data_IF_057461811919
#
_entry.id   IF_057461811919
#
_cell.length_a   1.000
_cell.length_b   1.000
_cell.length_c   1.000
_cell.angle_alpha   90.00
_cell.angle_beta   90.00
_cell.angle_gamma   90.00
#
_symmetry.space_group_name_H-M   'P 1'
#
loop_
_entity.id
_entity.type
_entity.pdbx_description
1 polymer ?
#
# COMPACT_ATOMS: atom_id res chain seq x y z
N UNK A 1 4.76 -32.74 32.06
CA UNK A 1 3.25 -33.32 31.98
C UNK A 1 2.75 -33.37 30.80
N UNK A 2 2.72 -34.99 30.61
CA UNK A 2 1.97 -35.12 29.17
C UNK A 2 0.22 -35.21 29.12
N UNK A 3 -0.18 -34.18 28.18
CA UNK A 3 -1.45 -34.65 28.05
C UNK A 3 -1.85 -34.44 26.44
N UNK A 4 -2.00 -35.30 25.61
CA UNK A 4 -2.91 -36.29 25.13
C UNK A 4 -4.19 -35.52 24.53
N UNK A 5 -4.17 -35.93 23.43
CA UNK A 5 -5.19 -35.26 22.23
C UNK A 5 -6.19 -36.41 22.16
N UNK A 6 -7.49 -35.57 22.09
CA UNK A 6 -8.71 -36.48 21.34
C UNK A 6 -9.10 -35.92 20.13
N UNK A 7 -8.91 -37.54 19.10
CA UNK A 7 -9.56 -37.50 17.86
C UNK A 7 -11.17 -37.77 17.87
N UNK A 8 -11.64 -37.10 16.60
CA UNK A 8 -13.18 -37.14 15.96
C UNK A 8 -13.76 -36.05 15.65
N UNK A 9 -14.61 -35.72 14.78
CA UNK A 9 -14.72 -36.63 13.66
C UNK A 9 -15.46 -36.02 12.46
N UNK A 10 -15.01 -36.83 11.41
CA UNK A 10 -14.84 -37.08 9.90
C UNK A 10 -16.28 -37.11 9.92
N UNK A 11 -17.03 -35.97 8.99
CA UNK A 11 -18.40 -36.07 8.80
C UNK A 11 -18.42 -35.80 7.02
N UNK A 12 -19.07 -36.95 6.33
CA UNK A 12 -18.79 -36.23 4.88
C UNK A 12 -20.42 -36.13 4.51
N UNK A 13 -20.80 -35.40 4.05
CA UNK A 13 -21.82 -35.54 3.38
C UNK A 13 -22.03 -34.92 1.67
N UNK A 14 -21.98 -36.12 1.12
CA UNK A 14 -22.35 -35.95 -0.28
C UNK A 14 -23.64 -35.28 -0.47
N UNK A 15 -24.40 -34.57 -1.37
CA UNK A 15 -25.61 -34.16 -2.14
C UNK A 15 -24.91 -33.44 -3.44
N UNK A 16 -25.33 -34.01 -4.70
CA UNK A 16 -26.38 -34.47 -5.11
C UNK A 16 -27.65 -34.38 -5.86
N UNK A 17 -27.57 -33.34 -6.35
CA UNK A 17 -28.61 -33.26 -7.29
C UNK A 17 -28.39 -32.93 -8.90
N UNK A 18 -28.91 -33.23 -9.68
CA UNK A 18 -28.37 -33.23 -11.66
C UNK A 18 -30.00 -33.21 -12.20
N UNK A 19 -29.82 -31.41 -12.17
CA UNK A 19 -31.18 -31.26 -13.62
C UNK A 19 -30.76 -30.83 -14.59
N UNK A 20 -30.54 -31.84 -15.63
CA UNK A 20 -30.68 -31.77 -16.96
C UNK A 20 -32.36 -31.28 -17.32
N UNK A 21 -32.44 -30.40 -18.40
CA UNK A 21 -33.62 -29.80 -18.38
C UNK A 21 -33.64 -29.34 -19.75
N UNK A 22 -34.62 -30.05 -21.01
CA UNK A 22 -34.58 -29.75 -22.26
C UNK A 22 -34.85 -28.76 -23.28
N UNK A 23 -33.95 -27.99 -24.54
CA UNK A 23 -35.00 -27.53 -25.84
C UNK A 23 -36.19 -27.15 -25.76
N UNK A 24 -36.24 -26.32 -26.17
CA UNK A 24 -37.48 -25.62 -27.23
C UNK A 24 -37.18 -24.27 -27.59
N UNK A 25 -37.89 -23.57 -28.16
CA UNK A 25 -38.16 -23.51 -29.66
C UNK A 25 -37.79 -22.19 -30.85
N UNK A 26 -37.20 -22.58 -32.00
CA UNK A 26 -37.00 -21.15 -32.83
C UNK A 26 -38.02 -20.62 -32.87
N UNK A 27 -37.96 -19.18 -32.64
CA UNK A 27 -39.24 -18.34 -33.76
C UNK A 27 -37.80 -16.87 -34.54
N UNK A 28 -38.23 -17.20 -35.70
CA UNK A 28 -37.18 -16.21 -36.61
C UNK A 28 -38.16 -15.26 -37.02
N UNK A 29 -38.46 -14.07 -35.98
CA UNK A 29 -38.69 -13.07 -36.91
C UNK A 29 -37.40 -12.09 -37.24
N UNK A 30 -37.92 -11.83 -38.43
CA UNK A 30 -36.77 -11.20 -39.68
C UNK A 30 -37.39 -9.52 -39.18
N UNK A 31 -36.95 -9.15 -38.10
CA UNK A 31 -36.54 -7.93 -37.87
C UNK A 31 -35.07 -7.59 -38.22
N UNK A 32 -35.40 -6.23 -39.01
CA UNK A 32 -33.64 -5.33 -39.57
C UNK A 32 -32.77 -5.28 -38.43
N UNK A 33 -31.58 -5.74 -38.43
CA UNK A 33 -30.41 -5.30 -37.31
C UNK A 33 -30.70 -3.57 -36.93
N UNK A 34 -31.55 -3.61 -36.16
CA UNK A 34 -31.10 -2.36 -35.37
C UNK A 34 -29.95 -2.66 -34.74
N UNK A 35 -29.09 -2.08 -35.10
CA UNK A 35 -27.48 -2.18 -33.99
C UNK A 35 -27.86 -1.51 -32.93
N UNK A 36 -28.38 -1.72 -31.83
CA UNK A 36 -28.39 -1.42 -30.15
C UNK A 36 -26.88 -1.02 -29.94
N UNK A 37 -26.57 -0.25 -29.73
CA UNK A 37 -25.31 -0.09 -29.37
C UNK A 37 -25.57 -0.87 -27.70
N UNK A 38 -24.82 -1.63 -28.03
CA UNK A 38 -24.89 -2.59 -26.54
C UNK A 38 -23.57 -1.22 -25.51
N UNK A 39 -24.58 -0.15 -24.71
CA UNK A 39 -23.62 0.57 -23.98
C UNK A 39 -23.20 -0.20 -23.34
N UNK A 40 -21.67 -0.09 -23.49
CA UNK A 40 -20.34 -0.86 -22.70
C UNK A 40 -20.74 -0.39 -21.34
N UNK A 41 -21.08 -1.18 -20.67
CA UNK A 41 -20.85 -0.96 -19.55
C UNK A 41 -19.62 0.02 -19.03
N UNK A 42 -20.29 0.47 -18.65
CA UNK A 42 -19.23 2.33 -17.88
C UNK A 42 -18.57 1.20 -16.89
N UNK A 43 -17.25 0.72 -16.73
CA UNK A 43 -16.17 -0.14 -15.61
C UNK A 43 -16.31 0.39 -14.50
N UNK A 44 -16.87 0.62 -13.54
CA UNK A 44 -16.14 1.66 -12.25
C UNK A 44 -14.95 1.54 -11.88
N UNK A 45 -14.64 2.18 -11.30
CA UNK A 45 -13.32 1.93 -10.16
C UNK A 45 -13.75 0.55 -9.49
N UNK A 46 -12.47 0.01 -8.87
CA UNK A 46 -12.50 -1.22 -8.82
C UNK A 46 -11.19 -1.36 -7.78
N UNK A 47 -11.73 -0.79 -6.35
CA UNK A 47 -11.10 -0.31 -5.08
C UNK A 47 -10.57 -2.09 -4.64
N UNK A 48 -11.14 -3.11 -5.16
CA UNK A 48 -11.17 -4.66 -4.74
C UNK A 48 -9.87 -4.92 -5.28
N UNK A 49 -9.29 -4.49 -6.50
CA UNK A 49 -8.30 -4.53 -7.63
C UNK A 49 -7.38 -4.44 -7.13
N UNK A 50 -7.73 -2.89 -6.51
CA UNK A 50 -6.48 -2.06 -6.16
C UNK A 50 -5.79 -2.42 -4.94
N UNK A 51 -6.55 -3.03 -3.82
CA UNK A 51 -6.32 -3.98 -2.52
C UNK A 51 -5.75 -4.92 -2.83
N UNK A 52 -6.10 -5.80 -3.84
CA UNK A 52 -5.37 -6.99 -3.84
C UNK A 52 -3.90 -6.85 -4.70
N UNK A 53 -3.82 -5.90 -5.56
CA UNK A 53 -2.36 -5.52 -6.22
C UNK A 53 -1.84 -4.74 -4.73
N UNK A 54 -2.27 -3.89 -3.99
CA UNK A 54 -1.28 -3.48 -2.99
C UNK A 54 -1.00 -5.00 -1.62
N UNK A 55 -1.58 -5.81 -1.62
CA UNK A 55 -1.55 -6.58 -0.84
C UNK A 55 -0.56 -7.85 -1.00
N UNK A 56 -0.59 -8.18 -2.78
CA UNK A 56 0.64 -8.80 -3.60
C UNK A 56 1.78 -8.29 -2.95
N UNK A 57 2.14 -6.44 -3.49
CA UNK A 57 3.23 -5.90 -3.05
C UNK A 57 3.80 -6.55 -1.85
N UNK A 58 2.83 -5.55 -0.95
CA UNK A 58 3.32 -6.33 0.60
C UNK A 58 3.86 -7.12 1.24
N UNK A 59 3.18 -8.48 0.73
CA UNK A 59 3.65 -9.87 0.90
C UNK A 59 4.88 -9.71 -0.06
N UNK A 60 5.00 -9.38 -1.05
CA UNK A 60 6.05 -9.91 -1.95
C UNK A 60 7.40 -8.89 -1.21
N UNK A 61 7.03 -7.93 -0.34
CA UNK A 61 8.06 -7.12 -0.28
C UNK A 61 8.58 -7.04 1.38
N UNK A 62 7.72 -7.54 2.12
CA UNK A 62 7.83 -7.28 3.47
C UNK A 62 7.59 -8.94 4.70
N UNK A 63 7.47 -10.11 3.43
CA UNK A 63 7.11 -11.22 3.71
C UNK A 63 6.77 -11.85 4.89
N UNK A 64 7.12 -11.90 6.00
CA UNK A 64 6.22 -12.47 7.49
C UNK A 64 5.73 -11.33 8.12
N UNK A 65 6.48 -10.39 7.31
CA UNK A 65 5.47 -8.72 8.74
C UNK A 65 4.66 -8.68 8.13
N UNK A 66 3.65 -8.88 6.67
CA UNK A 66 2.98 -8.26 6.24
C UNK A 66 1.59 -9.14 6.16
N UNK A 67 0.20 -9.08 6.07
CA UNK A 67 -0.98 -9.68 6.43
C UNK A 67 -0.39 -11.08 5.64
N UNK A 68 -1.37 -12.30 6.56
CA UNK A 68 -1.55 -13.53 5.50
C UNK A 68 -2.55 -13.21 4.19
N UNK A 69 -1.81 -14.45 3.49
CA UNK A 69 -2.98 -14.37 2.13
C UNK A 69 -3.98 -14.54 2.03
N UNK A 70 -4.16 -15.39 3.14
CA UNK A 70 -5.43 -16.16 3.07
C UNK A 70 -6.58 -15.59 4.49
N UNK A 71 -6.46 -14.69 4.53
CA UNK A 71 -7.75 -13.22 5.33
C UNK A 71 -8.77 -13.68 4.50
N UNK A 72 -10.04 -13.46 5.45
CA UNK A 72 -11.07 -13.02 5.04
C UNK A 72 -11.69 -11.62 5.55
N UNK A 73 -11.70 -10.84 4.21
CA UNK A 73 -11.48 -9.12 4.59
C UNK A 73 -13.08 -8.84 4.51
N UNK A 74 -13.82 -7.94 5.55
CA UNK A 74 -14.71 -7.52 5.50
C UNK A 74 -14.62 -6.51 5.12
N UNK A 75 -15.37 -5.79 4.18
CA UNK A 75 -15.28 -4.23 3.41
C UNK A 75 -16.70 -3.46 3.91
N UNK A 76 -16.27 -2.55 3.86
CA UNK A 76 -17.33 -1.48 4.76
C UNK A 76 -17.13 -0.09 3.78
N UNK A 77 -17.71 0.91 3.30
CA UNK A 77 -17.85 1.64 2.52
C UNK A 77 -17.64 2.89 3.68
N UNK A 78 -16.35 4.43 3.67
CA UNK A 78 -16.52 5.15 4.51
C UNK A 78 -16.89 6.32 3.56
N UNK A 79 -17.40 7.16 4.35
CA UNK A 79 -17.36 8.61 3.83
C UNK A 79 -16.46 9.63 4.57
N UNK A 80 -15.60 10.23 3.80
CA UNK A 80 -14.39 10.72 4.50
C UNK A 80 -15.61 12.06 4.58
N UNK A 81 -15.12 12.74 5.55
CA UNK A 81 -16.05 14.13 5.92
C UNK A 81 -15.52 15.06 5.38
N UNK A 82 -16.30 15.69 4.44
CA UNK A 82 -15.90 16.93 3.91
C UNK A 82 -15.74 17.06 2.52
N UNK A 83 -15.20 15.92 2.14
CA UNK A 83 -14.29 15.51 0.46
C UNK A 83 -15.60 15.23 -0.30
N UNK A 84 -15.95 16.07 -1.23
CA UNK A 84 -16.61 16.10 -2.31
C UNK A 84 -15.43 15.21 -3.80
N UNK A 85 -16.44 14.53 -4.40
CA UNK A 85 -15.63 14.15 -5.54
C UNK A 85 -14.40 12.45 -4.88
N UNK A 86 -14.04 12.48 -4.04
CA UNK A 86 -13.47 11.45 -3.57
C UNK A 86 -14.92 10.33 -2.76
N UNK A 87 -14.28 9.14 -2.65
CA UNK A 87 -14.82 8.34 -2.31
C UNK A 87 -13.18 6.79 -1.90
N UNK A 88 -13.87 6.07 -0.07
CA UNK A 88 -13.05 5.35 0.16
C UNK A 88 -13.70 4.60 0.74
N UNK A 89 -12.80 3.45 0.52
CA UNK A 89 -13.20 1.90 1.21
C UNK A 89 -12.10 1.05 2.50
N UNK A 90 -13.03 0.67 3.77
CA UNK A 90 -11.98 -0.26 4.58
C UNK A 90 -12.49 -1.36 4.32
N UNK A 91 -11.18 -2.48 4.38
CA UNK A 91 -11.26 -3.66 4.29
C UNK A 91 -10.65 -4.25 5.75
N UNK A 92 -11.40 -4.83 7.23
CA UNK A 92 -10.29 -5.33 8.35
C UNK A 92 -10.79 -6.75 7.76
N UNK A 93 -9.41 -7.08 8.62
CA UNK A 93 -8.97 -8.49 8.72
C UNK A 93 -8.39 -9.20 9.82
N UNK A 94 -8.91 -9.80 10.97
CA UNK A 94 -8.38 -9.64 12.45
C UNK A 94 -7.34 -8.08 12.92
N UNK A 95 -6.50 -7.82 12.86
CA UNK A 95 -5.75 -7.03 13.68
C UNK A 95 -5.00 -6.16 12.54
N UNK A 96 -5.47 -6.31 11.32
CA UNK A 96 -5.31 -5.38 9.61
C UNK A 96 -6.35 -5.16 9.42
N UNK A 97 -6.12 -3.35 8.60
CA UNK A 97 -6.99 -2.52 8.32
C UNK A 97 -6.54 -2.08 7.06
N UNK A 98 -7.12 -2.49 5.68
CA UNK A 98 -6.60 -1.77 4.85
C UNK A 98 -7.53 -0.73 4.03
N UNK A 99 -7.59 1.01 4.32
CA UNK A 99 -7.99 1.93 3.69
C UNK A 99 -7.60 2.32 2.45
N UNK A 100 -8.48 2.33 1.44
CA UNK A 100 -8.36 2.85 -0.36
C UNK A 100 -9.19 3.64 -0.01
N UNK A 101 -8.63 5.02 -0.89
CA UNK A 101 -9.16 6.37 -1.16
C UNK A 101 -8.89 6.52 -2.68
N UNK A 102 -9.77 7.21 -3.31
CA UNK A 102 -9.37 7.99 -4.19
C UNK A 102 -10.85 8.59 -5.01
N UNK A 103 -10.19 9.57 -5.96
CA UNK A 103 -10.93 10.17 -6.75
C UNK A 103 -12.03 10.09 -7.98
N UNK A 104 -13.10 11.01 -7.95
CA UNK A 104 -14.23 10.14 -8.58
C UNK A 104 -14.26 10.69 -10.01
N UNK A 105 -13.50 10.43 -10.61
CA UNK A 105 -12.98 10.52 -12.26
C UNK A 105 -13.23 9.39 -13.00
N UNK A 106 -12.54 9.34 -14.01
CA UNK A 106 -12.94 8.21 -15.88
C UNK A 106 -12.05 7.37 -14.97
N UNK A 107 -12.78 5.91 -14.91
CA UNK A 107 -12.03 4.65 -14.77
C UNK A 107 -10.55 4.56 -14.82
N UNK A 108 -9.97 4.91 -16.09
CA UNK A 108 -8.27 4.63 -16.85
C UNK A 108 -8.01 5.64 -16.41
N UNK A 109 -7.95 6.48 -15.53
CA UNK A 109 -7.45 7.56 -14.69
C UNK A 109 -7.58 7.59 -13.21
N UNK A 110 -7.93 7.10 -12.68
CA UNK A 110 -7.97 6.59 -11.37
C UNK A 110 -6.52 6.26 -10.58
N UNK A 111 -6.35 6.83 -9.69
CA UNK A 111 -5.32 6.05 -8.84
C UNK A 111 -5.98 6.31 -7.32
N UNK A 112 -5.77 4.58 -6.77
CA UNK A 112 -6.14 4.60 -5.59
C UNK A 112 -5.09 4.76 -4.86
N UNK A 113 -5.23 5.47 -3.50
CA UNK A 113 -4.02 5.61 -2.38
C UNK A 113 -4.43 4.32 -1.27
N UNK A 114 -3.83 3.55 -0.94
CA UNK A 114 -3.94 2.30 -0.13
C UNK A 114 -2.93 2.81 0.75
N UNK A 115 -3.47 2.47 1.76
CA UNK A 115 -3.03 2.35 3.27
C UNK A 115 -3.25 0.99 3.62
N UNK A 116 -1.81 0.03 4.09
CA UNK A 116 -2.01 -1.52 4.55
C UNK A 116 -1.76 -1.09 6.28
N UNK A 117 -2.24 -1.32 7.22
CA UNK A 117 -1.82 -0.77 8.50
C UNK A 117 -2.36 -2.79 9.41
N UNK A 118 -1.18 -2.73 10.72
CA UNK A 118 -1.69 -3.11 11.66
C UNK A 118 -1.28 -3.34 13.41
N UNK A 119 -1.86 -2.41 13.29
CA UNK A 119 -2.59 -1.34 14.94
C UNK A 119 -1.51 -2.29 16.43
N UNK A 120 -1.47 -3.59 16.64
CA UNK A 120 -0.87 -3.93 17.56
C UNK A 120 0.59 -4.50 17.13
N UNK A 121 1.23 -5.04 15.73
CA UNK A 121 2.55 -4.43 15.23
C UNK A 121 3.42 -3.33 15.37
N UNK A 122 2.39 -2.25 14.88
CA UNK A 122 2.96 -0.99 14.65
C UNK A 122 2.85 -1.19 12.94
N UNK A 123 2.79 -2.89 12.41
CA UNK A 123 3.03 -2.53 10.77
C UNK A 123 1.89 -1.26 10.08
N UNK A 124 3.14 -0.11 9.43
CA UNK A 124 1.93 0.33 8.08
C UNK A 124 2.84 0.17 6.97
N UNK A 125 1.80 0.54 5.47
CA UNK A 125 2.93 0.53 4.31
C UNK A 125 1.44 1.23 3.68
N UNK A 126 2.23 2.87 3.08
CA UNK A 126 1.06 3.21 1.70
C UNK A 126 2.12 3.00 0.58
N UNK A 127 1.45 3.50 -0.08
CA UNK A 127 1.63 2.92 -2.02
C UNK A 127 0.26 3.46 -2.57
N UNK A 128 0.54 3.69 -3.63
CA UNK A 128 -0.43 4.20 -4.99
C UNK A 128 -0.74 3.00 -5.59
N UNK A 129 -1.82 2.75 -6.42
CA UNK A 129 -2.46 1.37 -7.35
C UNK A 129 -2.84 2.33 -8.20
N UNK A 130 -2.57 2.34 -9.67
CA UNK A 130 -3.04 2.82 -10.81
C UNK A 130 -4.53 1.83 -11.10
N UNK A 131 -4.70 2.53 -12.45
CA UNK A 131 -6.29 2.01 -13.02
C UNK A 131 -6.08 0.63 -14.21
N UNK A 132 -4.66 0.38 -13.93
CA UNK A 132 -4.24 -1.59 -14.40
C UNK A 132 -3.83 -2.17 -13.07
N UNK A 133 -3.30 -1.91 -12.19
CA UNK A 133 -3.23 -2.49 -10.78
C UNK A 133 -1.70 -2.70 -10.48
N UNK A 134 -1.11 -1.85 -11.20
CA UNK A 134 0.33 -1.57 -10.62
C UNK A 134 0.48 -0.63 -9.19
N UNK A 135 1.29 -1.18 -8.33
CA UNK A 135 1.55 -0.51 -7.49
C UNK A 135 2.65 0.64 -7.63
N UNK A 136 2.69 1.48 -7.30
CA UNK A 136 3.61 2.52 -6.93
C UNK A 136 3.70 2.71 -5.41
N UNK A 137 4.55 2.10 -4.74
CA UNK A 137 5.23 2.26 -3.57
C UNK A 137 6.49 3.44 -3.47
N UNK A 138 6.96 3.84 -2.02
CA UNK A 138 8.12 4.60 -2.77
C UNK A 138 9.42 3.80 -2.87
N UNK A 139 10.54 4.39 -4.15
CA UNK A 139 11.06 3.69 -5.09
C UNK A 139 11.92 2.60 -3.93
N UNK A 140 12.38 1.67 -4.75
CA UNK A 140 13.26 0.69 -4.05
C UNK A 140 14.57 1.78 -3.36
N UNK A 141 15.26 2.53 -4.09
CA UNK A 141 16.53 3.09 -3.93
C UNK A 141 15.53 3.82 -2.91
N UNK A 142 15.00 4.63 -3.03
CA UNK A 142 14.27 5.77 -2.02
C UNK A 142 14.47 4.99 -0.51
N UNK A 143 13.96 4.23 -0.25
CA UNK A 143 14.10 3.15 1.11
C UNK A 143 15.44 2.52 1.32
N UNK A 144 16.05 2.10 0.40
CA UNK A 144 17.80 1.58 0.27
C UNK A 144 18.41 3.13 0.72
N UNK A 145 18.18 4.22 0.17
CA UNK A 145 18.58 5.53 0.46
C UNK A 145 18.73 6.06 1.96
N UNK A 146 17.41 5.90 2.57
CA UNK A 146 16.88 6.24 3.69
C UNK A 146 17.74 5.89 4.54
N UNK A 147 17.38 3.89 4.88
CA UNK A 147 18.32 2.62 5.27
C UNK A 147 19.76 2.99 5.24
N UNK A 148 20.34 3.44 4.04
CA UNK A 148 21.84 3.73 3.81
C UNK A 148 22.47 5.03 4.79
N UNK A 149 21.70 5.98 5.32
CA UNK A 149 21.58 7.04 5.83
C UNK A 149 21.07 6.78 7.46
N UNK A 150 20.57 5.96 7.83
CA UNK A 150 20.36 5.13 8.91
C UNK A 150 21.51 4.38 9.82
N UNK A 151 21.89 3.68 8.77
CA UNK A 151 23.09 3.04 9.43
C UNK A 151 24.13 3.73 8.85
N UNK A 152 24.96 5.28 8.59
CA UNK A 152 25.78 5.73 8.46
C UNK A 152 25.78 6.73 9.69
N UNK A 153 24.38 7.15 9.98
CA UNK A 153 24.09 8.07 11.26
C UNK A 153 24.18 7.32 12.57
N UNK A 154 23.90 6.06 12.75
CA UNK A 154 24.08 5.23 13.78
C UNK A 154 25.43 4.70 13.78
N UNK A 155 26.47 4.60 13.22
CA UNK A 155 27.79 4.72 12.84
C UNK A 155 28.64 5.68 13.30
N UNK A 156 28.28 6.46 13.33
CA UNK A 156 29.12 8.15 13.12
C UNK A 156 28.61 8.95 14.26
N UNK A 157 27.04 8.88 14.74
CA UNK A 157 27.05 10.14 15.88
C UNK A 157 26.06 8.54 17.15
N UNK A 158 26.27 7.53 16.95
CA UNK A 158 25.79 6.67 17.76
C UNK A 158 24.53 6.88 18.73
N UNK A 159 24.49 6.98 19.74
CA UNK A 159 23.61 7.26 20.72
C UNK A 159 22.56 8.70 20.61
N UNK A 160 23.28 9.38 19.74
CA UNK A 160 22.43 10.75 19.28
C UNK A 160 21.51 10.70 18.09
N UNK A 161 21.75 9.34 17.42
CA UNK A 161 21.55 9.16 16.36
C UNK A 161 19.89 8.47 16.22
N UNK A 162 19.52 8.20 15.40
CA UNK A 162 18.08 7.13 15.40
C UNK A 162 18.31 5.64 15.71
N UNK A 163 17.75 5.15 16.71
CA UNK A 163 17.90 3.58 17.28
C UNK A 163 17.85 2.58 16.26
N UNK A 164 18.62 1.68 15.98
CA UNK A 164 18.78 0.89 15.04
C UNK A 164 17.23 -0.31 15.48
N UNK A 165 16.38 -0.37 14.07
CA UNK A 165 15.42 -1.22 14.75
C UNK A 165 14.21 -0.77 15.22
N UNK A 166 14.20 0.52 15.13
CA UNK A 166 12.83 1.90 15.13
C UNK A 166 11.63 1.26 13.36
N UNK A 167 10.84 1.07 14.11
CA UNK A 167 9.57 1.29 12.96
C UNK A 167 9.11 2.36 12.19
N UNK A 168 9.62 2.33 11.45
CA UNK A 168 9.72 3.64 10.48
C UNK A 168 8.24 3.63 9.26
N UNK A 169 7.26 4.75 9.94
CA UNK A 169 6.35 4.59 8.94
C UNK A 169 6.38 5.78 8.36
N UNK A 170 5.76 5.59 6.83
CA UNK A 170 5.73 6.36 6.18
C UNK A 170 4.66 7.32 6.15
N UNK A 171 5.08 8.60 5.98
CA UNK A 171 3.93 9.71 6.69
C UNK A 171 3.30 10.75 5.16
N UNK A 172 2.13 10.14 4.95
CA UNK A 172 1.22 10.64 4.08
C UNK A 172 1.20 12.14 4.36
N UNK A 173 1.79 12.75 2.98
CA UNK A 173 1.70 14.35 3.50
C UNK A 173 0.27 14.37 2.71
N UNK A 174 -1.17 15.30 3.00
CA UNK A 174 -2.34 15.40 1.98
C UNK A 174 -1.71 16.42 0.82
N UNK A 175 -2.31 16.25 -0.07
CA UNK A 175 -1.89 17.08 -1.14
C UNK A 175 -2.48 18.97 -1.35
N UNK A 176 -2.17 18.91 -0.03
CA UNK A 176 -2.39 20.57 0.21
C UNK A 176 -1.19 21.06 -0.23
N UNK A 177 -0.74 21.47 -1.54
CA UNK A 177 0.41 22.42 -1.53
C UNK A 177 1.88 21.43 -2.30
N UNK A 178 1.11 20.42 -2.65
CA UNK A 178 2.36 19.51 -3.89
C UNK A 178 3.99 19.64 -3.46
N UNK A 179 3.94 18.25 -2.60
CA UNK A 179 5.08 18.42 -2.12
C UNK A 179 5.61 17.71 -3.86
N UNK A 180 6.93 18.56 -3.75
CA UNK A 180 7.43 17.98 -5.35
C UNK A 180 7.54 16.68 -5.44
N UNK A 181 7.62 15.93 -6.56
CA UNK A 181 7.35 14.43 -7.02
C UNK A 181 8.51 14.16 -6.39
N UNK A 182 8.67 12.97 -5.56
CA UNK A 182 10.23 12.40 -5.52
C UNK A 182 10.06 12.69 -3.66
N UNK A 183 9.48 13.56 -2.92
CA UNK A 183 9.69 13.76 -1.14
C UNK A 183 8.63 12.00 -0.19
N UNK A 184 9.82 11.63 0.33
CA UNK A 184 9.55 10.33 1.34
C UNK A 184 9.88 10.68 2.88
N UNK A 185 8.82 11.01 3.42
CA UNK A 185 8.87 11.60 5.26
C UNK A 185 8.98 9.72 5.77
N UNK A 186 9.78 9.65 6.59
CA UNK A 186 9.53 8.54 7.59
C UNK A 186 9.32 9.18 8.83
N UNK A 187 8.43 8.43 9.72
CA UNK A 187 8.49 8.66 10.95
C UNK A 187 9.20 7.64 11.96
N UNK A 188 9.79 7.62 13.44
CA UNK A 188 10.10 6.83 14.36
C UNK A 188 9.94 7.56 15.16
N UNK A 189 9.05 7.72 16.18
CA UNK A 189 8.93 8.43 17.79
C UNK A 189 9.18 9.90 17.49
N UNK A 190 10.46 10.55 17.86
CA UNK A 190 10.52 11.84 17.61
C UNK A 190 11.00 12.22 16.62
N UNK A 191 12.18 10.95 15.50
CA UNK A 191 12.92 11.32 14.56
C UNK A 191 11.86 11.46 13.20
N UNK A 192 11.86 12.22 12.34
CA UNK A 192 11.60 12.46 10.58
C UNK A 192 12.77 11.93 9.71
N UNK A 193 12.90 11.30 9.41
CA UNK A 193 13.51 10.97 7.92
C UNK A 193 12.99 11.22 6.76
N UNK A 194 13.40 12.85 5.37
CA UNK A 194 12.39 12.74 4.82
C UNK A 194 13.90 12.61 3.17
N UNK A 195 13.74 11.66 2.84
CA UNK A 195 14.17 11.28 1.41
C UNK A 195 13.53 11.94 0.32
N UNK A 196 14.61 12.82 -0.52
CA UNK A 196 14.10 13.32 -2.02
C UNK A 196 14.62 12.41 -2.95
N UNK A 197 13.64 12.24 -3.84
CA UNK A 197 14.82 11.42 -5.50
C UNK A 197 14.58 12.75 -6.35
N UNK A 198 15.97 13.01 -6.62
CA UNK A 198 15.81 14.50 -7.39
C UNK A 198 15.48 13.99 -8.59
N UNK A 199 15.22 12.75 -9.23
CA UNK A 199 14.75 12.20 -10.36
C UNK A 199 15.65 12.43 -11.93
N UNK A 200 17.16 12.88 -11.59
CA UNK A 200 17.96 13.27 -12.42
C UNK A 200 19.09 11.89 -12.02
N UNK A 201 19.19 11.23 -13.34
CA UNK A 201 20.81 10.12 -13.15
C UNK A 201 21.87 10.56 -13.17
N UNK A 202 23.36 10.45 -12.53
CA UNK A 202 23.10 8.93 -11.46
C UNK A 202 21.99 9.17 -10.27
N UNK A 203 21.28 8.35 -10.26
CA UNK A 203 20.28 8.62 -8.77
C UNK A 203 21.06 9.18 -7.66
N UNK A 204 20.41 9.85 -7.02
CA UNK A 204 21.65 10.77 -5.80
C UNK A 204 19.86 10.68 -5.03
N UNK A 205 20.05 10.71 -3.69
CA UNK A 205 18.64 10.84 -3.08
C UNK A 205 19.28 12.06 -1.39
N UNK A 206 18.94 13.14 -1.98
CA UNK A 206 18.80 13.73 -0.57
C UNK A 206 17.97 13.09 0.49
N UNK A 207 18.69 13.20 1.89
CA UNK A 207 18.32 12.48 3.02
C UNK A 207 18.66 13.49 4.00
N UNK A 208 17.15 14.04 4.34
CA UNK A 208 17.63 15.21 5.58
C UNK A 208 16.86 13.67 7.11
N UNK A 209 17.60 14.13 8.30
CA UNK A 209 17.23 13.51 9.46
C UNK A 209 17.16 14.48 10.91
N UNK A 210 15.97 14.46 11.22
CA UNK A 210 15.69 15.26 12.62
C UNK A 210 15.18 14.75 13.65
N UNK A 211 15.54 14.95 14.61
CA UNK A 211 14.95 14.54 16.17
C UNK A 211 14.41 15.80 16.85
N UNK A 212 12.61 16.04 16.57
CA UNK A 212 12.03 17.53 17.35
C UNK A 212 12.66 17.59 18.67
N UNK A 213 12.44 16.07 19.38
CA UNK A 213 13.00 16.95 20.77
C UNK A 213 14.10 17.18 20.94
N UNK A 214 15.41 16.43 20.24
CA UNK A 214 16.74 17.25 21.45
C UNK A 214 17.43 18.32 19.75
N UNK A 215 16.55 18.55 18.89
CA UNK A 215 17.18 19.66 17.90
C UNK A 215 18.11 19.21 16.91
N UNK A 216 18.46 17.95 16.72
CA UNK A 216 19.37 17.38 16.11
C UNK A 216 18.82 17.58 14.68
N UNK A 217 19.73 17.87 14.01
CA UNK A 217 19.14 18.01 12.25
C UNK A 217 20.54 17.28 11.81
N UNK A 218 20.22 16.30 10.24
CA UNK A 218 21.17 16.12 9.85
C UNK A 218 21.12 16.72 7.96
N UNK A 219 21.75 16.53 7.33
CA UNK A 219 21.56 16.08 5.76
C UNK A 219 22.82 15.94 5.20
N UNK A 220 22.10 14.74 4.07
CA UNK A 220 23.22 13.77 3.56
C UNK A 220 22.60 13.62 2.02
N UNK A 221 23.74 12.97 1.23
CA UNK A 221 23.08 12.77 -0.11
C UNK A 221 23.40 10.72 0.18
N UNK A 222 22.79 10.51 -0.77
CA UNK A 222 23.44 8.68 -1.06
C UNK A 222 23.23 8.56 -2.21
N UNK A 223 24.22 7.77 -3.21
CA UNK A 223 24.39 7.63 -4.25
C UNK A 223 23.45 6.00 -4.62
N UNK A 224 23.21 5.41 -5.72
CA UNK A 224 22.53 4.67 -6.18
C UNK A 224 23.79 3.30 -6.03
N UNK A 225 24.58 3.21 -5.18
CA UNK A 225 25.40 2.28 -4.66
C UNK A 225 25.42 2.18 -3.16
N UNK A 226 24.70 3.31 -2.55
CA UNK A 226 24.56 3.34 -0.89
C UNK A 226 25.18 4.36 -0.45
N UNK A 227 26.37 4.66 -1.00
CA UNK A 227 27.40 5.74 -0.36
C UNK A 227 26.66 6.85 0.11
N UNK A 228 26.66 7.01 1.25
CA UNK A 228 26.39 8.55 2.34
C UNK A 228 27.24 9.74 2.20
N UNK A 229 27.01 10.56 1.68
CA UNK A 229 27.85 11.68 1.85
C UNK A 229 27.20 12.55 2.31
N UNK A 230 28.01 13.55 3.56
CA UNK A 230 27.35 14.32 4.99
C UNK A 230 27.32 15.50 3.77
N UNK A 231 26.21 15.82 3.73
CA UNK A 231 26.49 17.79 3.42
C UNK A 231 26.34 18.60 4.74
N UNK A 232 25.76 18.35 5.92
CA UNK A 232 25.48 19.04 6.92
C UNK A 232 25.63 18.09 7.83
N UNK A 233 26.49 18.94 8.96
CA UNK A 233 26.58 17.98 10.24
C UNK A 233 25.43 18.70 11.10
N UNK A 234 24.80 17.60 12.48
CA UNK A 234 24.03 18.08 13.33
C UNK A 234 24.66 19.62 14.43
#
# INVERSE_FOLDING_TARGET
MRSKLPRLGLLLILAGLIFSGCARTTEQDTGLPTTTRTAATVEGPDPIRARDAALAYVIGHYGEQGPWRNFIWLEEEIIPERLVGHAAHQYGAGDWVITISYPVVAPEAVVYSVVVANETTGFRWEGEVDAVGRVTGAPEGVVAARDAALAYLSERYGEEAPQLGLDWAEEFIPPEGWAPSGTYPYRAGDWLITVYDVGVPPEVYQVLAANQTTGFQWEGEVDSEGRVTETAAP
#
